data_IF_640066077616
#
_entry.id   IF_640066077616
#
_cell.length_a   1.000
_cell.length_b   1.000
_cell.length_c   1.000
_cell.angle_alpha   90.00
_cell.angle_beta   90.00
_cell.angle_gamma   90.00
#
_symmetry.space_group_name_H-M   'P 1'
#
loop_
_entity.id
_entity.type
_entity.pdbx_description
1 polymer ?
#
# COMPACT_ATOMS: atom_id res chain seq x y z
N UNK A 1 3.58 9.27 2.55
CA UNK A 1 2.65 9.00 3.59
C UNK A 1 3.02 9.66 5.05
N UNK A 2 2.89 10.90 5.43
CA UNK A 2 3.34 11.20 6.81
C UNK A 2 2.76 9.93 7.97
N UNK A 3 3.30 10.05 9.16
CA UNK A 3 2.71 9.38 9.81
C UNK A 3 3.43 10.04 11.22
N UNK A 4 1.88 9.87 12.40
CA UNK A 4 2.52 10.58 13.51
C UNK A 4 1.64 9.22 14.67
N UNK A 5 2.21 8.83 15.10
CA UNK A 5 2.09 7.79 16.80
C UNK A 5 2.54 8.51 17.93
N UNK A 6 1.63 8.29 19.00
CA UNK A 6 1.60 8.97 19.65
C UNK A 6 2.95 8.43 21.13
N UNK A 7 3.39 7.46 20.31
CA UNK A 7 4.61 6.78 21.23
C UNK A 7 5.19 5.85 20.09
N UNK A 8 6.61 6.09 20.22
CA UNK A 8 7.88 5.13 19.42
C UNK A 8 7.85 3.73 19.20
N UNK A 9 7.04 3.57 20.29
CA UNK A 9 6.53 1.75 20.67
C UNK A 9 5.28 1.44 20.09
N UNK A 10 4.69 1.77 19.25
CA UNK A 10 3.10 1.99 19.03
C UNK A 10 3.67 0.76 17.78
N UNK A 11 3.07 -0.73 17.18
CA UNK A 11 3.92 -1.38 16.26
C UNK A 11 2.27 -1.77 15.59
N UNK A 12 2.87 -1.71 14.30
CA UNK A 12 1.66 -1.56 13.15
C UNK A 12 1.62 -2.44 11.93
N UNK A 13 0.58 -2.39 11.06
CA UNK A 13 0.79 -3.05 9.82
C UNK A 13 0.09 -2.42 8.89
N UNK A 14 0.25 -2.05 7.92
CA UNK A 14 -0.64 -1.56 6.66
C UNK A 14 -0.76 -2.64 5.88
N UNK A 15 -2.12 -2.57 5.66
CA UNK A 15 -2.48 -3.78 4.93
C UNK A 15 -3.52 -2.63 3.95
N UNK A 16 -3.87 -3.67 2.58
CA UNK A 16 -5.30 -2.99 2.16
C UNK A 16 -6.18 -3.53 2.64
N UNK A 17 -7.24 -2.91 2.83
CA UNK A 17 -8.74 -3.40 2.94
C UNK A 17 -9.39 -4.79 2.25
N UNK A 18 -9.34 -4.88 1.21
CA UNK A 18 -9.66 -6.20 0.67
C UNK A 18 -8.72 -7.34 0.25
N UNK A 19 -7.49 -7.02 1.45
CA UNK A 19 -6.61 -8.45 1.83
C UNK A 19 -5.60 -8.66 0.54
N UNK A 20 -5.17 -7.93 -0.59
CA UNK A 20 -4.49 -7.90 -1.54
C UNK A 20 -3.30 -7.25 -1.22
N UNK A 21 -2.13 -7.70 -2.22
CA UNK A 21 -1.11 -6.56 -2.31
C UNK A 21 -0.87 -5.43 -3.32
N UNK A 22 -2.51 -5.60 -4.19
CA UNK A 22 -2.54 -4.75 -5.03
C UNK A 22 -3.60 -4.01 -5.46
N UNK A 23 -3.95 -3.06 -6.55
CA UNK A 23 -5.33 -2.33 -6.58
C UNK A 23 -5.52 -2.56 -8.05
N UNK A 24 -6.62 -3.67 -8.40
CA UNK A 24 -7.66 -3.66 -10.14
C UNK A 24 -7.81 -2.46 -10.03
N UNK A 25 -7.24 -2.21 -11.52
CA UNK A 25 -7.30 -1.09 -12.34
C UNK A 25 -8.55 -1.35 -13.53
N UNK A 26 -9.48 -0.12 -13.68
CA UNK A 26 -10.43 -0.13 -14.59
C UNK A 26 -10.62 -1.04 -16.23
N UNK A 27 -8.78 -0.95 -16.34
CA UNK A 27 -8.70 -1.40 -17.89
C UNK A 27 -8.52 -2.45 -17.59
N UNK A 28 -8.28 -3.81 -16.76
CA UNK A 28 -8.02 -5.04 -16.21
C UNK A 28 -5.94 -5.22 -15.56
N UNK A 29 -5.79 -4.47 -15.98
CA UNK A 29 -4.24 -3.91 -15.04
C UNK A 29 -4.51 -3.96 -13.61
N UNK A 30 -3.50 -4.28 -13.07
CA UNK A 30 -2.97 -3.77 -11.77
C UNK A 30 -1.79 -2.98 -11.29
N UNK A 31 -2.08 -2.31 -10.10
CA UNK A 31 -1.14 -1.52 -9.47
C UNK A 31 -0.85 -2.28 -8.26
N UNK A 32 0.33 -2.67 -8.59
CA UNK A 32 1.28 -3.46 -7.17
C UNK A 32 1.79 -2.37 -6.70
N UNK A 33 1.46 -2.58 -5.22
CA UNK A 33 1.80 -1.47 -4.08
C UNK A 33 3.14 -2.24 -3.28
N UNK A 34 3.76 -1.09 -2.98
CA UNK A 34 5.22 -1.12 -2.49
C UNK A 34 5.42 -0.23 -1.51
N UNK A 35 5.62 -0.45 0.13
CA UNK A 35 6.03 0.41 1.14
C UNK A 35 7.05 0.59 1.53
N UNK A 36 7.64 1.53 1.99
CA UNK A 36 9.03 1.96 2.88
C UNK A 36 9.67 1.87 2.23
N UNK A 37 11.15 1.60 2.77
CA UNK A 37 12.55 1.88 1.66
C UNK A 37 12.74 0.32 1.34
N UNK A 38 11.93 -0.83 2.07
CA UNK A 38 12.33 -2.48 1.20
C UNK A 38 11.08 -2.15 0.14
N UNK A 39 10.61 -1.47 -0.28
CA UNK A 39 9.08 -1.63 -1.06
C UNK A 39 8.34 -2.84 -1.00
N UNK A 40 8.24 -3.26 0.33
CA UNK A 40 7.83 -4.44 0.97
C UNK A 40 5.71 -4.17 0.35
N UNK A 41 5.36 -5.39 0.46
CA UNK A 41 4.17 -6.23 -0.47
C UNK A 41 3.17 -5.07 1.05
N UNK A 42 2.03 -4.60 1.35
CA UNK A 42 0.99 -4.62 2.01
C UNK A 42 1.01 -5.90 2.52
N UNK A 43 0.74 -5.57 3.95
CA UNK A 43 0.46 -6.52 5.22
C UNK A 43 1.96 -7.45 5.48
N UNK A 44 2.92 -7.12 4.67
CA UNK A 44 3.95 -8.10 4.85
C UNK A 44 5.76 -7.57 5.96
N UNK A 45 5.15 -6.10 6.82
CA UNK A 45 5.91 -5.39 7.51
C UNK A 45 5.05 -4.75 8.43
N UNK A 46 5.96 -5.38 9.89
CA UNK A 46 5.75 -4.37 10.45
C UNK A 46 6.31 -2.74 10.72
N UNK A 47 5.46 -1.95 11.12
CA UNK A 47 5.98 -0.66 11.19
C UNK A 47 5.80 -0.31 12.77
N UNK A 48 6.81 0.68 13.04
CA UNK A 48 6.64 1.22 14.44
C UNK A 48 6.46 2.47 14.57
N UNK A 49 5.88 3.11 15.54
CA UNK A 49 5.82 4.67 15.73
C UNK A 49 6.83 5.45 15.47
N UNK A 50 8.24 5.19 15.47
CA UNK A 50 9.42 5.66 15.33
C UNK A 50 9.57 6.15 13.48
N UNK A 51 8.82 5.43 12.45
CA UNK A 51 8.52 5.89 11.28
C UNK A 51 8.27 7.20 11.10
N UNK A 52 8.29 8.39 11.12
CA UNK A 52 7.66 9.23 10.72
C UNK A 52 7.48 9.76 8.86
N UNK A 53 7.61 8.87 8.60
CA UNK A 53 7.49 9.11 6.98
C UNK A 53 7.49 7.64 6.35
N UNK A 54 6.68 6.93 5.44
CA UNK A 54 6.72 6.23 4.60
C UNK A 54 6.60 6.08 3.03
N UNK A 55 7.44 5.77 2.46
CA UNK A 55 7.15 6.14 0.79
C UNK A 55 5.82 4.75 0.17
N UNK A 56 5.33 5.44 -0.36
CA UNK A 56 4.36 4.15 -1.20
C UNK A 56 4.80 4.93 -2.69
N UNK A 57 5.17 3.43 -3.32
CA UNK A 57 5.22 3.05 -4.67
C UNK A 57 4.07 2.49 -5.19
N UNK A 58 3.41 3.19 -6.42
CA UNK A 58 3.04 1.96 -6.88
C UNK A 58 3.48 1.55 -8.61
N UNK A 59 3.90 0.37 -9.08
CA UNK A 59 4.01 -0.32 -10.44
C UNK A 59 2.81 -0.85 -10.89
N UNK A 60 3.06 -0.71 -11.98
CA UNK A 60 1.93 -1.46 -13.14
C UNK A 60 2.08 -2.65 -13.25
N UNK A 61 1.42 -3.21 -13.83
CA UNK A 61 1.41 -5.11 -14.11
C UNK A 61 -0.10 -5.51 -14.82
N UNK A 62 0.65 -6.27 -15.74
CA UNK A 62 -0.59 -7.10 -16.66
C UNK A 62 -0.70 -6.29 -17.86
N UNK A 63 -1.89 -7.04 -18.62
CA UNK A 63 -2.61 -6.41 -20.00
C UNK A 63 -3.43 -5.94 -19.91
N UNK A 64 -3.38 -4.52 -20.44
CA UNK A 64 -4.61 -3.94 -20.74
C UNK A 64 -5.34 -4.61 -21.56
N UNK A 65 -7.03 -4.24 -21.28
CA UNK A 65 -8.18 -5.23 -21.96
C UNK A 65 -8.94 -3.70 -22.81
N UNK A 66 -8.47 -2.33 -22.77
CA UNK A 66 -8.79 -1.20 -23.06
C UNK A 66 -7.79 -0.58 -23.17
N UNK A 67 -8.18 1.05 -24.34
CA UNK A 67 -7.20 1.83 -24.40
C UNK A 67 -7.75 3.24 -23.41
N UNK A 68 -7.14 3.71 -23.44
CA UNK A 68 -7.29 5.22 -22.66
C UNK A 68 -7.14 5.45 -21.55
N UNK A 69 -7.36 6.35 -20.51
CA UNK A 69 -7.42 6.79 -18.89
C UNK A 69 -7.93 5.21 -18.58
N UNK A 70 -7.26 4.91 -17.40
CA UNK A 70 -7.73 4.07 -16.15
C UNK A 70 -7.44 4.34 -14.74
N UNK A 71 -8.16 3.63 -14.02
CA UNK A 71 -8.22 4.46 -12.71
C UNK A 71 -8.64 2.84 -11.59
N UNK A 72 -8.45 3.51 -10.42
CA UNK A 72 -8.85 2.76 -9.53
C UNK A 72 -8.51 2.92 -7.80
N UNK A 73 -9.11 1.98 -7.04
CA UNK A 73 -8.83 2.97 -5.66
C UNK A 73 -8.85 1.33 -4.70
N UNK A 74 -8.10 2.14 -3.30
CA UNK A 74 -7.60 1.16 -2.54
C UNK A 74 -7.88 1.65 -1.20
N UNK A 75 -8.16 1.17 -0.27
CA UNK A 75 -8.42 1.75 1.23
C UNK A 75 -7.18 0.99 1.70
N UNK A 76 -6.00 1.82 2.34
CA UNK A 76 -4.71 1.12 3.37
C UNK A 76 -5.54 1.19 4.92
N UNK A 77 -5.61 -0.29 5.35
CA UNK A 77 -5.84 0.08 6.99
C UNK A 77 -4.38 0.13 7.56
N UNK A 78 -4.81 0.49 8.70
CA UNK A 78 -3.55 1.03 9.56
C UNK A 78 -4.08 -0.57 10.54
N UNK A 79 -3.56 -1.69 11.25
CA UNK A 79 -3.49 -2.54 11.58
C UNK A 79 -2.77 -2.58 13.10
N UNK A 80 -2.59 -1.84 14.40
CA UNK A 80 -2.13 -2.09 15.99
C UNK A 80 -2.28 -3.56 15.99
N UNK A 81 -0.99 -3.71 16.73
CA UNK A 81 -0.40 -4.81 17.42
C UNK A 81 -0.67 -4.26 19.01
#
# INVERSE_FOLDING_TARGET
MGVSCTSSSVSYVLKLQTGNTYIPLSNGMRANLGLGAANSAPGNTTYSGSQSSLRLRGTLAGTPTSTGAFNGTGVMMVVYN
#
